data_IF_832996245374
#
_entry.id   IF_832996245374
#
_cell.length_a   1.000
_cell.length_b   1.000
_cell.length_c   1.000
_cell.angle_alpha   90.00
_cell.angle_beta   90.00
_cell.angle_gamma   90.00
#
_symmetry.space_group_name_H-M   'P 1'
#
loop_
_entity.id
_entity.type
_entity.pdbx_description
1 polymer ?
#
# COMPACT_ATOMS: atom_id res chain seq x y z
N UNK A 1 -3.03 7.89 -6.73
CA UNK A 1 -3.95 8.45 -5.21
C UNK A 1 -2.31 8.20 -4.28
N UNK A 2 -1.95 9.04 -3.33
CA UNK A 2 -0.96 9.80 -2.80
C UNK A 2 -1.56 9.28 -1.07
N UNK A 3 -0.76 8.85 -0.31
CA UNK A 3 -0.62 8.51 1.45
C UNK A 3 0.50 7.98 1.92
N UNK A 4 0.45 7.80 3.47
CA UNK A 4 1.44 7.19 4.29
C UNK A 4 0.73 6.35 4.37
N UNK A 5 1.70 4.96 4.43
CA UNK A 5 2.02 3.46 4.89
C UNK A 5 1.83 3.56 6.60
N UNK A 6 0.61 3.50 7.13
CA UNK A 6 0.52 3.83 8.58
C UNK A 6 0.51 2.18 9.45
N UNK A 7 0.31 1.06 8.35
CA UNK A 7 0.06 -0.21 9.48
C UNK A 7 0.56 -1.32 8.13
N UNK A 8 1.24 -2.30 8.56
CA UNK A 8 1.33 -3.76 7.61
C UNK A 8 0.78 -4.80 8.25
N UNK A 9 -0.10 -5.28 7.87
CA UNK A 9 -0.45 -7.02 8.49
C UNK A 9 -0.14 -8.04 6.97
N UNK A 10 0.22 -9.14 8.10
CA UNK A 10 0.37 -10.24 7.22
C UNK A 10 -1.11 -10.38 6.62
N UNK A 11 -1.29 -11.04 5.38
CA UNK A 11 -2.36 -11.71 4.56
C UNK A 11 -2.02 -13.23 4.92
N UNK A 12 -2.83 -13.87 3.68
CA UNK A 12 -2.29 -15.37 3.35
C UNK A 12 -1.50 -15.39 2.82
N UNK A 13 -0.25 -16.38 2.16
CA UNK A 13 1.29 -16.47 1.81
C UNK A 13 1.65 -15.05 2.37
N UNK A 14 2.19 -14.47 1.02
CA UNK A 14 3.33 -13.40 1.18
C UNK A 14 2.62 -12.10 0.76
N UNK A 15 0.86 -12.34 1.06
CA UNK A 15 -0.02 -10.86 1.14
C UNK A 15 0.42 -10.48 2.05
N UNK A 16 -0.42 -8.92 1.88
CA UNK A 16 -0.47 -7.90 2.51
C UNK A 16 -1.55 -7.15 2.96
N UNK A 17 -2.11 -6.80 4.15
CA UNK A 17 -2.94 -5.71 4.40
C UNK A 17 -2.06 -4.14 5.04
N UNK A 18 -2.17 -3.46 3.85
CA UNK A 18 -2.09 -2.13 4.18
C UNK A 18 -3.42 -1.43 4.39
N UNK A 19 -2.56 -0.22 5.45
CA UNK A 19 -3.64 0.57 6.18
C UNK A 19 -2.80 2.30 5.23
N UNK A 20 -3.40 2.72 4.71
CA UNK A 20 -3.24 3.80 4.18
C UNK A 20 -3.94 5.10 4.68
N UNK A 21 -3.23 5.70 5.16
CA UNK A 21 -3.28 7.24 5.59
C UNK A 21 -3.40 8.33 4.26
N UNK A 22 -4.56 9.03 3.90
CA UNK A 22 -4.54 9.73 3.13
C UNK A 22 -5.49 11.36 3.06
N UNK A 23 -4.92 12.22 1.97
CA UNK A 23 -5.63 13.30 2.85
C UNK A 23 -7.18 13.44 2.86
N UNK A 24 -7.93 12.27 2.46
CA UNK A 24 -9.27 12.43 2.87
C UNK A 24 -9.78 11.11 3.66
N UNK A 25 -8.83 9.95 4.23
CA UNK A 25 -9.36 9.32 4.56
C UNK A 25 -8.37 8.17 4.84
N UNK A 26 -8.59 7.14 5.79
CA UNK A 26 -7.64 6.14 6.36
C UNK A 26 -8.24 4.83 5.86
N UNK A 27 -7.97 4.49 5.20
CA UNK A 27 -8.71 3.13 4.57
C UNK A 27 -7.60 1.71 4.40
N UNK A 28 -8.15 0.62 4.34
CA UNK A 28 -7.30 -0.52 4.31
C UNK A 28 -7.51 -1.00 3.09
N UNK A 29 -6.24 -1.49 2.41
CA UNK A 29 -5.96 -2.23 0.83
C UNK A 29 -5.65 -3.44 1.34
N UNK A 30 -5.68 -3.93 -0.18
CA UNK A 30 -5.14 -5.71 -0.05
C UNK A 30 -3.86 -5.84 -1.21
N UNK A 31 -2.80 -5.82 -1.17
CA UNK A 31 -1.35 -5.98 -1.63
C UNK A 31 -1.37 -7.62 -1.61
N UNK A 32 -1.29 -8.09 -3.59
CA UNK A 32 -0.59 -8.94 -3.85
C UNK A 32 0.58 -8.92 -3.62
N UNK A 33 1.28 -9.72 -3.49
CA UNK A 33 3.17 -9.94 -3.20
C UNK A 33 2.52 -11.38 -4.37
N UNK A 34 3.39 -11.14 -5.42
CA UNK A 34 4.55 -12.12 -5.95
C UNK A 34 5.31 -11.53 -6.07
N UNK A 35 6.85 -12.75 -6.52
CA UNK A 35 7.93 -12.84 -6.01
C UNK A 35 9.00 -11.96 -6.55
N UNK A 36 8.52 -10.50 -7.13
CA UNK A 36 9.25 -9.40 -7.95
C UNK A 36 8.43 -8.11 -7.53
N UNK A 37 7.51 -7.74 -6.53
CA UNK A 37 7.06 -6.60 -6.32
C UNK A 37 7.34 -5.93 -5.34
N UNK A 38 7.47 -4.41 -5.70
CA UNK A 38 7.86 -3.45 -4.66
C UNK A 38 7.27 -3.48 -3.35
N UNK A 39 8.44 -3.88 -2.64
CA UNK A 39 8.04 -4.23 -1.00
C UNK A 39 6.86 -2.73 -0.20
N UNK A 40 5.59 -2.52 0.30
CA UNK A 40 5.62 -1.83 0.91
C UNK A 40 5.68 -2.01 1.81
N UNK A 41 6.05 -0.67 2.65
CA UNK A 41 7.30 -0.12 4.04
C UNK A 41 5.96 0.91 4.77
N UNK A 42 6.27 0.86 6.20
CA UNK A 42 5.71 1.30 7.06
C UNK A 42 6.55 3.17 7.07
N UNK A 43 5.42 3.86 7.59
CA UNK A 43 6.21 4.96 7.32
C UNK A 43 6.36 5.84 5.79
N UNK A 44 6.23 4.93 4.72
CA UNK A 44 6.50 5.38 3.45
C UNK A 44 5.89 6.03 2.89
N UNK A 45 5.92 7.15 2.27
CA UNK A 45 4.33 7.93 1.25
C UNK A 45 4.49 7.65 0.28
N UNK A 46 3.55 6.81 -0.12
CA UNK A 46 3.54 6.22 -1.72
C UNK A 46 1.96 6.67 -2.60
N UNK A 47 2.46 6.74 -4.40
CA UNK A 47 1.34 6.93 -5.52
C UNK A 47 1.50 5.43 -5.12
N UNK A 48 0.02 5.45 -5.76
CA UNK A 48 -0.61 4.04 -5.96
C UNK A 48 -1.85 4.27 -6.52
N UNK A 49 -2.45 3.25 -6.95
CA UNK A 49 -3.73 2.91 -7.69
C UNK A 49 -4.79 2.01 -6.71
N UNK A 50 -6.06 2.30 -6.84
CA UNK A 50 -6.67 1.17 -5.89
C UNK A 50 -7.61 0.66 -7.51
N UNK A 51 -7.73 -0.83 -7.27
CA UNK A 51 -8.49 -1.75 -7.96
C UNK A 51 -9.61 -2.18 -7.16
N UNK A 52 -10.79 -1.09 -7.62
CA UNK A 52 -12.38 -1.47 -6.83
C UNK A 52 -12.84 -3.09 -7.72
N UNK A 53 -12.57 -4.44 -6.77
CA UNK A 53 -12.99 -5.10 -7.49
C UNK A 53 -14.32 -5.39 -6.92
N UNK A 54 -15.24 -6.05 -8.00
CA UNK A 54 -16.68 -6.16 -7.67
C UNK A 54 -17.32 -6.88 -6.82
N UNK A 55 -16.57 -8.00 -7.05
CA UNK A 55 -16.61 -9.55 -6.35
C UNK A 55 -15.34 -9.90 -5.18
N UNK A 56 -14.33 -9.11 -4.76
CA UNK A 56 -13.32 -8.84 -3.56
C UNK A 56 -13.79 -8.40 -2.26
N UNK A 57 -13.77 -9.24 -1.34
CA UNK A 57 -13.70 -8.59 0.16
C UNK A 57 -12.82 -7.33 0.77
N UNK A 58 -12.07 -7.05 -0.62
CA UNK A 58 -11.10 -5.78 0.26
C UNK A 58 -10.85 -5.27 -1.86
N UNK A 59 -10.74 -3.66 -1.88
CA UNK A 59 -10.05 -3.08 -2.94
C UNK A 59 -8.45 -3.60 -2.73
N UNK A 60 -8.20 -3.69 -4.17
CA UNK A 60 -6.58 -3.73 -3.90
C UNK A 60 -5.79 -2.55 -4.11
N UNK A 61 -4.61 -2.98 -3.87
CA UNK A 61 -3.62 -2.03 -4.05
C UNK A 61 -2.79 -2.16 -5.16
N UNK A 62 -2.72 -1.11 -6.22
CA UNK A 62 -1.53 -1.38 -7.43
C UNK A 62 -0.85 -0.38 -7.92
N UNK A 63 -0.21 -0.54 -9.12
CA UNK A 63 0.81 0.92 -9.70
C UNK A 63 1.39 1.50 -8.10
N UNK A 64 1.70 0.41 -7.41
CA UNK A 64 2.76 1.16 -5.91
C UNK A 64 4.49 1.87 -6.69
N UNK A 65 4.37 2.55 -6.16
CA UNK A 65 5.65 3.79 -6.65
C UNK A 65 6.03 4.52 -4.85
N UNK A 66 6.87 4.25 -4.45
CA UNK A 66 7.60 4.94 -3.20
C UNK A 66 7.83 6.49 -3.26
N UNK A 67 7.47 7.23 -2.59
CA UNK A 67 8.55 9.17 -2.77
C UNK A 67 8.93 9.16 -1.29
N UNK A 68 10.05 9.56 -1.64
CA UNK A 68 11.15 9.96 -1.46
C UNK A 68 11.08 10.95 -0.63
N UNK A 69 11.61 11.54 0.99
CA UNK A 69 11.73 12.85 1.54
C UNK A 69 13.56 13.00 1.19
N UNK A 70 14.17 14.67 1.00
CA UNK A 70 15.72 14.37 1.10
C UNK A 70 16.10 13.82 2.02
N UNK A 71 15.37 13.78 3.23
CA UNK A 71 16.34 13.12 4.30
C UNK A 71 16.02 11.87 4.84
N UNK A 72 15.25 11.22 3.50
CA UNK A 72 14.80 9.38 3.87
C UNK A 72 16.64 8.74 4.05
N UNK A 73 17.75 9.10 3.30
CA UNK A 73 18.72 8.74 3.40
C UNK A 73 19.95 9.42 4.30
N UNK A 74 19.87 10.74 5.03
CA UNK A 74 20.60 11.19 5.80
C UNK A 74 20.88 10.54 6.55
#
# INVERSE_FOLDING_TARGET
MKGFVIALRKAKNEDVISTVLTTHSVRSYYRFFGARHSILQFGHLIDFEVEEDQGSFMPRLRGLSHLGFDWLYD
#
